data_IF_712259328423
#
_entry.id   IF_712259328423
#
_cell.length_a   1.000
_cell.length_b   1.000
_cell.length_c   1.000
_cell.angle_alpha   90.00
_cell.angle_beta   90.00
_cell.angle_gamma   90.00
#
_symmetry.space_group_name_H-M   'P 1'
#
loop_
_entity.id
_entity.type
_entity.pdbx_description
1 polymer ?
#
# COMPACT_ATOMS: atom_id res chain seq x y z
N UNK A 1 -16.19 9.75 30.34
CA UNK A 1 -15.66 8.48 30.27
C UNK A 1 -15.50 9.20 28.29
N UNK A 2 -13.93 9.83 28.26
CA UNK A 2 -13.78 10.15 26.81
C UNK A 2 -13.30 9.13 26.23
N UNK A 3 -14.81 9.15 24.44
CA UNK A 3 -14.29 8.16 23.48
C UNK A 3 -12.41 8.68 22.75
N UNK A 4 -11.98 8.07 22.78
CA UNK A 4 -10.62 8.34 22.30
C UNK A 4 -11.16 8.24 20.83
N UNK A 5 -10.82 9.15 19.82
CA UNK A 5 -11.25 9.14 18.45
C UNK A 5 -9.97 8.08 17.69
N UNK A 6 -9.56 6.54 17.66
CA UNK A 6 -8.92 5.87 17.33
C UNK A 6 -9.03 5.82 15.78
N UNK A 7 -8.04 6.90 15.09
CA UNK A 7 -8.31 6.43 13.10
C UNK A 7 -7.69 5.14 13.13
N UNK A 8 -8.80 4.47 12.15
CA UNK A 8 -8.10 3.28 11.92
C UNK A 8 -7.69 3.35 10.33
N UNK A 9 -6.42 2.71 9.87
CA UNK A 9 -6.24 2.70 8.43
C UNK A 9 -6.03 1.72 7.58
N UNK A 10 -6.39 1.22 6.31
CA UNK A 10 -6.54 0.13 5.99
C UNK A 10 -5.97 0.05 4.60
N UNK A 11 -5.65 1.08 4.01
CA UNK A 11 -4.95 1.35 2.92
C UNK A 11 -4.42 2.82 2.76
N UNK A 12 -2.96 3.22 1.79
CA UNK A 12 -2.31 4.11 1.80
C UNK A 12 -1.88 4.71 3.22
N UNK A 13 -0.89 3.22 3.30
CA UNK A 13 0.18 3.65 4.50
C UNK A 13 1.61 4.83 4.45
N UNK A 14 1.73 5.46 5.79
CA UNK A 14 2.67 6.05 5.41
C UNK A 14 3.87 5.38 5.81
N UNK A 15 4.99 5.95 4.97
CA UNK A 15 6.11 4.83 5.11
C UNK A 15 6.76 5.18 6.56
N UNK A 16 7.50 3.41 6.89
CA UNK A 16 8.26 3.14 8.56
C UNK A 16 9.40 3.26 8.11
N UNK A 17 10.32 3.81 9.43
CA UNK A 17 11.65 4.11 9.28
C UNK A 17 11.78 2.34 10.30
N UNK A 18 12.55 1.83 10.25
CA UNK A 18 13.05 0.97 11.54
C UNK A 18 14.75 0.66 11.24
N UNK A 19 15.21 0.80 12.27
CA UNK A 19 16.81 0.27 12.65
C UNK A 19 17.03 -1.27 12.40
N UNK A 20 16.38 -2.01 12.48
CA UNK A 20 16.37 -3.62 12.06
C UNK A 20 17.11 -3.76 10.98
N UNK A 21 18.22 -4.30 11.17
CA UNK A 21 19.31 -4.82 9.87
C UNK A 21 18.12 -6.30 9.66
N UNK A 22 17.70 -6.32 8.42
CA UNK A 22 17.43 -7.48 7.92
C UNK A 22 18.72 -8.09 6.71
N UNK A 23 19.22 -8.84 7.68
CA UNK A 23 20.15 -9.57 7.20
C UNK A 23 20.25 -10.53 6.18
N UNK A 24 18.63 -10.78 5.08
CA UNK A 24 17.82 -11.35 4.34
C UNK A 24 16.76 -11.13 3.98
N UNK A 25 16.44 -10.99 2.33
CA UNK A 25 15.41 -10.71 1.45
C UNK A 25 14.62 -11.88 1.35
N UNK A 26 14.46 -12.48 2.34
CA UNK A 26 13.14 -13.83 2.72
C UNK A 26 11.52 -12.81 3.50
N UNK A 27 12.06 -11.51 3.89
CA UNK A 27 11.08 -10.65 4.43
C UNK A 27 10.51 -9.96 3.05
N UNK A 28 11.54 -9.66 2.50
CA UNK A 28 10.55 -8.49 1.04
C UNK A 28 9.87 -9.59 0.39
N UNK A 29 10.34 -10.86 -0.56
CA UNK A 29 9.83 -12.32 -0.92
C UNK A 29 8.19 -12.47 -0.16
N UNK A 30 8.16 -12.47 1.00
CA UNK A 30 7.39 -13.13 1.64
C UNK A 30 6.21 -11.74 1.43
N UNK A 31 6.06 -10.52 1.07
CA UNK A 31 5.68 -9.39 0.50
C UNK A 31 5.05 -9.80 -0.88
N UNK A 32 6.20 -9.94 -1.01
CA UNK A 32 5.93 -9.64 -2.66
C UNK A 32 4.86 -10.77 -3.18
N UNK A 33 4.77 -12.13 -2.84
CA UNK A 33 4.03 -13.28 -3.39
C UNK A 33 2.74 -13.27 -2.51
N UNK A 34 2.41 -11.70 -1.98
CA UNK A 34 1.37 -11.18 -0.76
C UNK A 34 0.71 -12.21 0.04
N UNK A 35 1.86 -13.21 0.99
CA UNK A 35 1.77 -13.60 2.14
C UNK A 35 1.36 -12.67 3.21
N UNK A 36 1.28 -11.32 3.51
CA UNK A 36 1.11 -10.27 3.93
C UNK A 36 -0.36 -9.78 3.52
N UNK A 37 -1.09 -10.11 4.89
CA UNK A 37 -2.62 -9.88 4.43
C UNK A 37 -3.30 -9.02 5.95
N UNK A 38 -3.87 -8.25 5.84
CA UNK A 38 -5.15 -7.74 6.72
C UNK A 38 -4.39 -6.68 7.63
N UNK A 39 -3.60 -5.78 6.91
CA UNK A 39 -2.75 -4.64 7.37
C UNK A 39 -3.60 -3.60 7.57
N UNK A 40 -3.63 -3.54 8.78
CA UNK A 40 -4.18 -2.03 9.78
C UNK A 40 -3.15 -1.40 10.50
N UNK A 41 -3.46 -0.17 10.65
CA UNK A 41 -3.04 0.71 11.45
C UNK A 41 -3.88 1.79 12.26
N UNK A 42 -3.48 1.54 13.73
CA UNK A 42 -4.26 2.26 14.31
C UNK A 42 -3.73 3.32 15.02
N UNK A 43 -4.17 4.92 14.21
CA UNK A 43 -3.33 6.29 15.10
C UNK A 43 -4.58 6.43 16.39
N UNK A 44 -3.43 6.30 17.63
CA UNK A 44 -4.03 6.48 18.82
C UNK A 44 -3.54 8.17 18.87
N UNK A 45 -4.70 9.02 19.62
CA UNK A 45 -3.96 10.42 20.16
C UNK A 45 -2.92 10.50 20.74
N UNK A 46 -2.54 9.71 21.31
CA UNK A 46 -1.23 9.67 22.36
C UNK A 46 0.26 9.48 21.13
N UNK A 47 0.09 10.22 20.17
CA UNK A 47 0.92 9.98 18.88
C UNK A 47 1.56 8.56 19.00
N UNK A 48 1.02 7.32 19.43
CA UNK A 48 1.90 6.20 18.99
C UNK A 48 0.51 5.42 17.87
N UNK A 49 1.33 4.93 16.88
CA UNK A 49 0.49 3.79 16.06
C UNK A 49 0.64 2.91 16.19
N UNK A 50 0.03 1.77 16.03
CA UNK A 50 0.07 0.43 16.31
C UNK A 50 -0.39 -0.27 14.56
N UNK A 51 0.28 -0.94 14.30
CA UNK A 51 0.49 -1.72 12.75
C UNK A 51 0.53 -2.84 13.13
N UNK A 52 -1.04 -3.29 12.84
CA UNK A 52 -1.24 -5.15 12.98
C UNK A 52 -1.07 -5.62 11.60
N UNK A 53 -0.67 -7.14 11.44
CA UNK A 53 -0.93 -7.33 10.43
C UNK A 53 -0.63 -9.17 10.33
N UNK A 54 -1.57 -9.55 9.05
CA UNK A 54 -1.88 -11.50 9.40
C UNK A 54 -0.47 -11.82 8.05
N UNK A 55 -0.03 -13.21 8.68
CA UNK A 55 1.59 -13.34 7.74
C UNK A 55 0.99 -14.67 7.74
N UNK A 56 1.11 -15.36 6.01
CA UNK A 56 0.16 -16.79 5.98
C UNK A 56 1.63 -17.45 5.92
N UNK A 57 1.22 -18.78 6.41
CA UNK A 57 2.64 -19.50 7.06
C UNK A 57 2.86 -19.87 5.55
N UNK A 58 4.49 -20.46 5.43
CA UNK A 58 4.70 -20.79 4.07
C UNK A 58 5.36 -22.19 3.98
N UNK A 59 5.23 -23.00 5.44
CA UNK A 59 5.19 -24.42 5.88
C UNK A 59 3.60 -24.35 6.27
N UNK A 60 2.77 -25.07 5.66
CA UNK A 60 1.36 -25.50 6.72
C UNK A 60 0.43 -24.05 6.63
N UNK A 61 0.44 -24.25 5.07
CA UNK A 61 -1.04 -22.80 4.87
C UNK A 61 -2.43 -23.03 5.08
N UNK A 62 -2.67 -24.24 5.64
CA UNK A 62 -3.84 -24.41 6.42
C UNK A 62 -3.99 -24.33 7.68
N UNK A 63 -2.68 -23.87 8.49
CA UNK A 63 -2.91 -23.36 9.88
C UNK A 63 -2.96 -22.12 10.06
N UNK A 64 -3.32 -21.51 10.99
CA UNK A 64 -4.00 -20.44 11.48
C UNK A 64 -2.44 -19.46 11.13
N UNK A 65 -2.71 -18.27 10.38
CA UNK A 65 -1.73 -17.46 9.85
C UNK A 65 -1.07 -16.83 11.18
N UNK A 66 0.35 -16.42 11.08
CA UNK A 66 1.04 -15.08 12.05
C UNK A 66 0.27 -14.13 12.39
N UNK A 67 0.34 -13.74 13.28
CA UNK A 67 0.18 -12.05 13.79
C UNK A 67 1.35 -11.69 13.88
N UNK A 68 1.49 -10.02 13.27
CA UNK A 68 2.67 -9.49 13.72
C UNK A 68 1.79 -8.24 13.79
N UNK A 69 2.22 -7.55 15.20
CA UNK A 69 2.18 -6.28 15.96
C UNK A 69 3.30 -5.13 15.74
N UNK A 70 3.64 -3.85 15.32
CA UNK A 70 4.49 -3.04 15.21
C UNK A 70 4.12 -2.07 15.98
N UNK A 71 4.72 -1.40 17.14
CA UNK A 71 4.38 -0.12 17.64
C UNK A 71 5.50 0.87 16.74
N UNK A 72 5.14 1.78 16.50
CA UNK A 72 5.59 2.89 15.90
C UNK A 72 5.51 4.05 16.39
N UNK A 73 6.46 5.46 16.73
CA UNK A 73 6.54 6.76 17.20
C UNK A 73 5.85 7.43 16.60
N UNK A 74 5.50 9.15 16.56
CA UNK A 74 5.33 10.17 16.17
C UNK A 74 6.31 10.06 14.90
N UNK A 75 7.43 9.79 15.57
CA UNK A 75 8.77 9.93 14.07
C UNK A 75 8.32 8.74 12.78
N UNK A 76 7.42 7.88 12.95
CA UNK A 76 7.27 6.77 12.34
C UNK A 76 8.73 5.64 11.96
N UNK A 77 9.25 5.87 13.52
CA UNK A 77 10.26 4.60 13.78
C UNK A 77 9.41 3.25 14.36
N UNK A 78 9.92 2.27 13.76
CA UNK A 78 9.26 1.24 14.61
C UNK A 78 9.98 1.48 16.00
N UNK A 79 9.47 1.54 17.37
CA UNK A 79 10.09 0.74 18.81
C UNK A 79 10.21 -0.18 18.68
N UNK A 80 9.28 -1.62 18.44
CA UNK A 80 8.91 -2.84 19.21
C UNK A 80 8.26 -3.33 17.79
N UNK A 81 8.59 -4.58 17.48
CA UNK A 81 7.91 -5.84 16.47
C UNK A 81 7.66 -6.90 16.98
N UNK A 82 6.17 -7.04 17.59
CA UNK A 82 5.98 -8.76 18.25
C UNK A 82 5.48 -9.53 16.84
N UNK A 83 5.95 -11.20 17.03
CA UNK A 83 5.62 -11.88 15.74
C UNK A 83 5.26 -13.11 16.77
N UNK A 84 3.71 -13.97 16.29
CA UNK A 84 3.46 -15.02 17.09
C UNK A 84 4.60 -16.31 16.91
N UNK A 85 5.48 -16.16 15.89
CA UNK A 85 6.38 -16.85 15.19
C UNK A 85 7.23 -17.56 16.13
N UNK A 86 7.95 -19.17 15.95
CA UNK A 86 8.63 -19.52 16.50
C UNK A 86 9.71 -18.27 17.38
N UNK A 87 10.59 -17.46 15.67
CA UNK A 87 11.93 -16.81 15.92
C UNK A 87 10.57 -15.16 16.08
N UNK A 88 10.10 -14.99 16.66
CA UNK A 88 9.52 -13.53 16.68
C UNK A 88 9.89 -13.13 17.98
N UNK A 89 10.60 -13.97 18.94
CA UNK A 89 10.48 -13.37 20.24
C UNK A 89 12.42 -12.77 19.85
N UNK A 90 12.94 -12.99 19.03
CA UNK A 90 14.31 -12.08 18.49
C UNK A 90 13.85 -10.67 17.61
N UNK A 91 12.51 -10.64 17.42
CA UNK A 91 11.72 -8.71 17.09
C UNK A 91 12.68 -8.76 15.85
N UNK A 92 13.29 -9.41 15.16
CA UNK A 92 13.88 -9.72 13.82
C UNK A 92 13.60 -10.48 12.90
N UNK A 93 12.50 -11.51 12.62
CA UNK A 93 12.08 -12.38 12.11
C UNK A 93 11.56 -12.15 10.57
N UNK A 94 11.24 -12.85 10.05
CA UNK A 94 11.06 -12.44 8.45
C UNK A 94 9.81 -12.07 8.58
N UNK A 95 8.88 -12.30 8.91
CA UNK A 95 7.57 -12.26 8.76
C UNK A 95 7.63 -10.37 9.55
N UNK A 96 7.97 -9.66 10.50
CA UNK A 96 8.23 -8.37 10.85
C UNK A 96 8.63 -7.54 9.55
N UNK A 97 9.83 -8.26 9.19
CA UNK A 97 10.66 -7.69 7.61
C UNK A 97 9.66 -7.41 6.79
N UNK A 98 8.90 -8.46 6.53
CA UNK A 98 7.77 -8.45 5.50
C UNK A 98 6.51 -7.38 5.59
N UNK A 99 6.52 -7.34 6.36
CA UNK A 99 4.84 -6.30 7.48
C UNK A 99 5.81 -4.67 7.43
N UNK A 100 6.97 -4.53 7.25
CA UNK A 100 7.67 -3.01 7.30
C UNK A 100 8.07 -2.85 5.62
N UNK A 101 8.26 -4.23 4.81
CA UNK A 101 8.62 -4.19 3.75
C UNK A 101 7.61 -3.86 3.14
N UNK A 102 5.90 -3.95 2.82
CA UNK A 102 4.66 -4.05 2.69
C UNK A 102 4.24 -2.93 2.60
N UNK A 103 4.04 -2.04 4.40
CA UNK A 103 3.47 -0.89 4.35
C UNK A 103 4.91 -0.03 3.85
N UNK A 104 5.91 -0.28 3.66
CA UNK A 104 6.30 1.05 3.02
C UNK A 104 6.15 1.20 1.06
N UNK A 105 5.91 -0.31 0.65
CA UNK A 105 5.79 -0.46 -0.61
C UNK A 105 3.98 -0.72 -0.97
N UNK A 106 3.41 -0.56 -0.16
CA UNK A 106 1.75 -0.86 -0.46
C UNK A 106 1.43 0.62 -1.07
N UNK A 107 1.50 0.61 -2.54
CA UNK A 107 1.12 1.56 -3.14
C UNK A 107 -0.83 1.04 -3.51
N UNK A 108 -1.61 2.00 -3.05
CA UNK A 108 -2.68 1.20 -3.13
C UNK A 108 -3.64 2.05 -4.67
N UNK A 109 -2.82 1.42 -5.57
CA UNK A 109 -3.13 1.66 -6.50
C UNK A 109 -4.96 1.10 -6.96
N UNK A 110 -5.74 2.50 -6.97
CA UNK A 110 -6.95 2.67 -7.71
C UNK A 110 -7.66 2.27 -9.09
N UNK A 111 -8.31 1.59 -9.24
CA UNK A 111 -8.94 1.41 -10.85
C UNK A 111 -8.31 2.61 -11.84
N UNK A 112 -8.61 4.11 -10.85
CA UNK A 112 -7.73 5.07 -11.99
C UNK A 112 -6.15 5.05 -12.03
N UNK A 113 -5.78 4.58 -11.60
CA UNK A 113 -4.46 4.69 -11.49
C UNK A 113 -4.17 3.53 -12.91
N UNK A 114 -5.14 2.41 -13.41
CA UNK A 114 -4.42 2.11 -14.96
C UNK A 114 -5.51 2.52 -16.12
N UNK A 115 -4.55 2.81 -16.97
CA UNK A 115 -5.10 3.40 -17.89
C UNK A 115 -6.70 2.48 -18.66
N UNK A 116 -7.70 3.47 -18.74
CA UNK A 116 -9.39 2.47 -19.04
C UNK A 116 -9.29 1.19 -19.98
N UNK A 117 -8.99 0.14 -19.20
CA UNK A 117 -9.22 -0.88 -20.45
C UNK A 117 -10.59 -1.28 -20.57
N UNK A 118 -11.48 -0.80 -20.14
CA UNK A 118 -13.19 -1.49 -20.63
C UNK A 118 -13.43 -0.30 -21.56
N UNK A 119 -14.33 -0.59 -22.85
CA UNK A 119 -14.99 0.35 -23.45
C UNK A 119 -13.72 1.09 -24.37
N UNK A 120 -12.52 0.65 -24.06
CA UNK A 120 -11.39 1.47 -25.24
C UNK A 120 -11.95 1.00 -27.05
N UNK A 121 -12.19 2.48 -27.59
CA UNK A 121 -13.05 1.80 -29.04
C UNK A 121 -11.99 1.42 -29.50
N UNK A 122 -12.25 0.13 -30.64
CA UNK A 122 -11.62 -0.59 -31.73
C UNK A 122 -11.51 0.30 -32.47
N UNK A 123 -9.93 0.23 -33.43
CA UNK A 123 -9.39 0.94 -34.11
C UNK A 123 -10.44 1.43 -35.67
N UNK A 124 -11.80 0.75 -35.81
CA UNK A 124 -12.92 0.52 -36.76
C UNK A 124 -14.16 1.72 -35.62
N UNK A 125 -13.53 1.50 -34.06
CA UNK A 125 -14.72 2.85 -33.76
C UNK A 125 -13.81 3.95 -33.35
N UNK A 126 -12.95 4.09 -33.15
CA UNK A 126 -11.74 5.19 -33.34
C UNK A 126 -12.40 6.03 -34.49
N UNK A 127 -11.87 4.97 -35.95
CA UNK A 127 -12.45 5.72 -37.33
C UNK A 127 -13.90 6.31 -37.39
N UNK A 128 -14.74 5.39 -37.31
CA UNK A 128 -16.27 5.43 -37.27
C UNK A 128 -17.05 6.78 -36.07
N UNK A 129 -16.12 6.61 -34.90
CA UNK A 129 -16.03 7.95 -34.16
C UNK A 129 -15.25 8.85 -33.48
N UNK A 130 -14.99 9.51 -34.93
CA UNK A 130 -13.70 10.38 -34.71
C UNK A 130 -14.19 11.90 -34.09
N UNK A 131 -13.40 11.98 -32.86
CA UNK A 131 -13.89 13.28 -32.05
C UNK A 131 -14.16 14.49 -33.39
N UNK A 132 -15.13 15.39 -33.45
CA UNK A 132 -14.89 16.20 -34.64
C UNK A 132 -13.94 17.46 -34.13
N UNK A 133 -13.70 18.05 -35.24
CA UNK A 133 -12.44 19.02 -35.34
C UNK A 133 -12.40 19.91 -34.34
N UNK A 134 -11.57 20.73 -33.30
CA UNK A 134 -11.40 21.50 -32.87
C UNK A 134 -12.05 22.54 -33.02
N UNK A 135 -12.62 23.24 -31.44
CA UNK A 135 -13.68 24.48 -31.36
C UNK A 135 -12.86 25.61 -32.40
N UNK A 136 -11.36 25.57 -32.26
CA UNK A 136 -10.30 26.79 -33.25
C UNK A 136 -10.45 26.59 -34.54
N UNK A 137 -10.78 25.96 -35.12
CA UNK A 137 -10.89 24.92 -36.56
C UNK A 137 -11.89 25.94 -37.10
N UNK A 138 -13.55 26.57 -36.37
CA UNK A 138 -14.82 26.43 -36.85
C UNK A 138 -14.37 28.34 -36.80
N UNK A 139 -13.50 28.92 -35.72
CA UNK A 139 -13.19 30.22 -36.07
C UNK A 139 -12.19 30.57 -36.87
N UNK A 140 -11.99 31.37 -38.22
CA UNK A 140 -11.09 31.60 -38.87
C UNK A 140 -10.49 32.68 -38.31
N UNK A 141 -9.22 32.37 -37.42
CA UNK A 141 -8.17 33.31 -37.53
C UNK A 141 -8.29 35.31 -38.32
N UNK A 142 -9.30 35.84 -38.32
CA UNK A 142 -8.97 37.18 -38.48
C UNK A 142 -7.56 37.86 -38.91
N UNK A 143 -7.06 37.85 -39.87
CA UNK A 143 -5.59 38.12 -40.25
C UNK A 143 -5.88 39.75 -40.24
N UNK A 144 -5.48 40.38 -39.61
CA UNK A 144 -4.47 42.00 -38.81
C UNK A 144 -4.00 42.07 -40.31
N UNK A 145 -4.87 43.44 -41.38
CA UNK A 145 -4.39 43.67 -42.22
C UNK A 145 -3.23 44.81 -41.68
N UNK A 146 -2.04 45.01 -42.23
CA UNK A 146 -1.35 45.87 -42.20
C UNK A 146 -1.25 47.32 -42.88
#
# INVERSE_FOLDING_TARGET
MVNWLNIVTKCGFQTIHSNFILTNNKGKKLAEIGHVNLVTEVKSTNMFSVITAIVIRQTSVTCEPWKVKLEVDNNRSVKNGFCECPAGASEKCKHIAAVIYYNNNEESFSKTNFPQEWGKPTKIGQEKYKKGKLSMSFFPIKKKKN
#
